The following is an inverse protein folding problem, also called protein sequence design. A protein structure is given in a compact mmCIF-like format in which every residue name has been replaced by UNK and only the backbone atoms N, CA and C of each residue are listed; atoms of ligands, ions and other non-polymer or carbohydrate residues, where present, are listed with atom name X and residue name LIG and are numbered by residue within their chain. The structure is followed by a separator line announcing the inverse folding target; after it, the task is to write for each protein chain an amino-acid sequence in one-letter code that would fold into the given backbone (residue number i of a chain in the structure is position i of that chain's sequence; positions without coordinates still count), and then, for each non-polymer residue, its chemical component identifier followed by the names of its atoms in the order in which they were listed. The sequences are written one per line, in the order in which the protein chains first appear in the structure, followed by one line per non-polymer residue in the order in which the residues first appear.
data_IF_124794695983
#
_entry.id   IF_124794695983
#
_cell.length_a   1.000
_cell.length_b   1.000
_cell.length_c   1.000
_cell.angle_alpha   90.00
_cell.angle_beta   90.00
_cell.angle_gamma   90.00
#
_symmetry.space_group_name_H-M   'P 1'
#
loop_
_entity.id
_entity.type
_entity.pdbx_description
1 polymer ?
#
# COMPACT_ATOMS: atom_id res chain seq x y z
N UNK A 1 4.15 0.98 -32.40
CA UNK A 1 5.10 0.96 -31.44
C UNK A 1 4.32 0.46 -30.24
N UNK A 2 3.78 -0.29 -29.88
CA UNK A 2 2.63 -0.36 -29.00
C UNK A 2 2.32 -1.99 -27.68
N UNK A 3 3.23 -2.88 -27.86
CA UNK A 3 3.27 -4.23 -27.47
C UNK A 3 3.96 -4.49 -26.25
N UNK A 4 5.54 -3.68 -25.52
CA UNK A 4 6.26 -3.98 -24.52
C UNK A 4 5.44 -3.71 -22.84
N UNK A 5 4.96 -2.55 -23.33
CA UNK A 5 4.25 -2.73 -21.80
C UNK A 5 3.05 -3.63 -20.86
N UNK A 6 2.34 -4.12 -22.05
CA UNK A 6 1.22 -4.93 -21.64
C UNK A 6 2.15 -6.19 -21.28
N UNK A 7 2.61 -6.81 -22.04
CA UNK A 7 4.00 -7.78 -21.22
C UNK A 7 4.49 -8.11 -19.79
N UNK A 8 4.75 -6.96 -19.76
CA UNK A 8 5.26 -6.35 -18.25
C UNK A 8 4.07 -6.86 -16.85
N UNK A 9 2.93 -6.04 -17.65
CA UNK A 9 1.92 -6.14 -16.44
C UNK A 9 1.10 -7.60 -16.36
N UNK A 10 1.16 -8.27 -17.35
CA UNK A 10 0.95 -9.80 -17.23
C UNK A 10 1.83 -10.66 -16.52
N UNK A 11 3.10 -10.10 -16.84
CA UNK A 11 4.23 -11.59 -15.92
C UNK A 11 4.44 -10.85 -14.37
N UNK A 12 4.35 -9.56 -14.02
CA UNK A 12 3.46 -9.13 -12.49
C UNK A 12 2.41 -9.09 -12.38
N UNK A 13 1.36 -9.43 -12.99
CA UNK A 13 0.13 -10.56 -12.10
C UNK A 13 0.21 -11.68 -12.28
N UNK A 14 0.68 -12.07 -13.12
CA UNK A 14 1.08 -13.89 -13.16
C UNK A 14 1.92 -14.16 -12.06
N UNK A 15 3.19 -13.32 -11.60
CA UNK A 15 4.00 -13.46 -10.37
C UNK A 15 3.56 -13.50 -9.24
N UNK A 16 2.12 -12.39 -8.89
CA UNK A 16 1.40 -12.20 -7.80
C UNK A 16 0.41 -13.50 -7.86
N UNK A 17 -0.29 -14.07 -9.15
CA UNK A 17 -0.97 -15.21 -8.81
C UNK A 17 -0.57 -16.25 -8.41
N UNK A 18 0.90 -16.38 -8.37
CA UNK A 18 2.03 -17.77 -8.70
C UNK A 18 2.37 -17.26 -7.07
N UNK A 19 2.96 -16.30 -6.65
CA UNK A 19 3.17 -16.23 -5.00
C UNK A 19 1.70 -16.29 -4.15
N UNK A 20 0.35 -15.84 -4.78
CA UNK A 20 -0.89 -16.12 -3.84
C UNK A 20 -0.94 -17.64 -3.78
N UNK A 21 -0.76 -18.70 -4.67
CA UNK A 21 -1.54 -19.60 -4.97
C UNK A 21 -0.41 -20.50 -4.33
N UNK A 22 1.05 -20.33 -4.20
CA UNK A 22 2.44 -20.87 -3.19
C UNK A 22 2.33 -20.35 -1.88
N UNK A 23 1.74 -19.09 -1.39
CA UNK A 23 1.15 -18.72 0.05
C UNK A 23 -0.18 -19.82 0.24
N UNK A 24 -1.00 -19.97 -0.52
CA UNK A 24 -1.68 -20.99 -0.33
C UNK A 24 -1.90 -22.55 -0.10
N UNK A 25 -0.64 -22.93 -0.74
CA UNK A 25 0.16 -24.38 -0.58
C UNK A 25 0.32 -24.28 0.42
N UNK A 26 1.42 -23.93 0.94
CA UNK A 26 2.51 -23.13 1.90
C UNK A 26 1.55 -23.36 3.21
N UNK A 27 0.14 -22.81 3.48
CA UNK A 27 -0.54 -22.36 4.01
C UNK A 27 -1.42 -23.37 4.46
N UNK A 28 -1.71 -24.05 3.67
CA UNK A 28 -2.27 -25.42 3.99
C UNK A 28 -1.65 -27.05 4.36
N UNK A 29 -0.52 -26.99 4.42
CA UNK A 29 0.53 -27.64 4.06
C UNK A 29 1.22 -27.57 6.05
N UNK A 30 1.78 -26.39 5.99
CA UNK A 30 2.34 -25.98 7.07
C UNK A 30 1.74 -25.21 8.48
N UNK A 31 1.24 -24.22 7.44
CA UNK A 31 0.34 -23.18 8.42
C UNK A 31 -0.72 -23.19 9.39
N UNK A 32 -1.60 -24.30 9.03
CA UNK A 32 -2.73 -24.20 9.40
C UNK A 32 -2.55 -25.30 10.26
N UNK A 33 -1.83 -26.54 10.34
CA UNK A 33 -1.40 -27.03 11.82
C UNK A 33 -0.43 -26.23 13.17
N UNK A 34 0.22 -25.22 12.73
CA UNK A 34 0.69 -24.41 13.55
C UNK A 34 -0.48 -23.46 13.66
N UNK A 35 -1.16 -22.63 13.14
CA UNK A 35 -2.12 -21.99 13.38
C UNK A 35 -3.40 -22.28 14.12
N UNK A 36 -3.73 -23.65 14.40
CA UNK A 36 -5.04 -24.22 15.10
C UNK A 36 -4.51 -24.08 16.60
N UNK A 37 -3.11 -24.31 17.07
CA UNK A 37 -2.72 -24.36 18.15
C UNK A 37 -2.49 -23.37 18.85
N UNK A 38 -2.27 -22.36 18.00
CA UNK A 38 -1.87 -20.92 18.41
C UNK A 38 -2.77 -20.24 19.13
N UNK A 39 -2.50 -19.32 20.37
CA UNK A 39 -3.28 -18.82 21.35
C UNK A 39 -4.25 -17.50 20.37
N UNK A 40 -5.72 -17.38 21.00
CA UNK A 40 -6.66 -15.94 19.71
C UNK A 40 -5.55 -14.94 20.20
N UNK A 41 -5.11 -14.88 21.98
CA UNK A 41 -4.72 -13.24 21.73
C UNK A 41 -3.37 -12.92 21.52
N UNK A 42 -2.38 -13.80 21.08
CA UNK A 42 -1.08 -13.49 19.82
C UNK A 42 -1.82 -13.17 18.65
N UNK A 43 -3.09 -13.63 17.79
CA UNK A 43 -3.69 -13.41 16.81
C UNK A 43 -3.88 -11.57 17.11
N UNK A 44 -5.00 -11.55 18.06
CA UNK A 44 -5.40 -10.32 18.16
C UNK A 44 -4.51 -9.40 18.34
N UNK A 45 -3.44 -9.26 18.61
CA UNK A 45 -2.04 -8.51 18.56
C UNK A 45 -1.66 -8.40 17.70
N UNK A 46 -1.00 -9.40 16.56
CA UNK A 46 -0.55 -9.33 15.10
C UNK A 46 -1.48 -8.35 14.46
N UNK A 47 -2.89 -8.64 14.93
CA UNK A 47 -4.06 -7.81 13.74
C UNK A 47 -4.04 -6.34 14.34
N UNK A 48 -3.86 -6.28 15.67
CA UNK A 48 -3.60 -4.56 16.17
C UNK A 48 -2.51 -3.81 15.78
N UNK A 49 -1.32 -4.69 15.64
CA UNK A 49 0.06 -4.31 14.81
C UNK A 49 -0.58 -3.80 13.14
N UNK A 50 -1.24 -4.75 12.79
CA UNK A 50 -1.33 -4.81 11.46
C UNK A 50 -2.48 -2.78 10.75
N UNK A 51 -3.13 -3.06 11.95
CA UNK A 51 -4.19 -2.08 11.66
C UNK A 51 -3.31 -0.96 12.20
N UNK A 52 -2.22 -0.72 13.28
CA UNK A 52 -1.48 0.21 13.36
C UNK A 52 -0.49 1.10 12.34
N UNK A 53 -0.08 -0.09 11.82
CA UNK A 53 0.61 0.01 10.75
C UNK A 53 -0.41 0.79 9.52
N UNK A 54 -1.21 0.34 8.79
CA UNK A 54 -2.13 0.49 7.81
C UNK A 54 -2.43 2.10 8.05
N UNK A 55 -2.68 2.49 9.53
CA UNK A 55 -3.33 3.77 9.63
C UNK A 55 -1.97 5.25 9.93
N UNK A 56 -0.65 4.53 9.96
CA UNK A 56 0.47 4.95 9.64
C UNK A 56 0.86 5.67 8.35
N UNK A 57 0.21 4.25 7.36
CA UNK A 57 0.58 4.35 6.17
C UNK A 57 -0.50 5.14 5.33
N UNK A 58 -1.93 5.53 5.90
CA UNK A 58 -2.96 5.90 5.11
C UNK A 58 -2.52 7.46 5.88
N UNK A 59 -1.56 7.81 6.76
CA UNK A 59 -1.60 9.27 7.30
C UNK A 59 -0.28 10.15 6.38
N UNK A 60 0.58 8.90 6.05
CA UNK A 60 1.99 9.17 5.23
C UNK A 60 0.99 9.72 3.99
N UNK A 61 0.28 8.66 2.98
CA UNK A 61 0.39 8.86 1.76
C UNK A 61 -0.91 10.04 1.73
N UNK A 62 -1.82 10.08 2.39
CA UNK A 62 -2.84 11.04 3.11
C UNK A 62 -2.14 12.78 2.55
N UNK A 63 -0.58 13.08 4.09
CA UNK A 63 -0.26 14.16 3.75
C UNK A 63 0.55 13.94 2.06
N UNK A 64 1.03 13.08 1.50
CA UNK A 64 1.83 13.42 0.15
C UNK A 64 0.62 13.55 -1.12
N UNK A 65 -0.59 13.01 -1.05
CA UNK A 65 -1.97 13.34 -1.58
C UNK A 65 -2.39 15.07 -1.23
N UNK A 66 -2.23 15.25 -0.66
CA UNK A 66 -2.56 16.87 -0.05
C UNK A 66 -1.31 17.57 -0.37
N UNK A 67 -0.29 17.29 -0.91
CA UNK A 67 0.94 17.97 -1.30
C UNK A 67 0.77 18.02 -3.12
N UNK A 68 0.60 16.91 -3.59
CA UNK A 68 0.68 16.69 -4.63
C UNK A 68 -0.44 17.07 -5.93
N UNK A 69 -1.80 16.66 -5.30
CA UNK A 69 -2.94 16.98 -5.51
C UNK A 69 -3.57 18.02 -6.28
N UNK A 70 -3.29 19.11 -5.55
CA UNK A 70 -3.42 20.68 -5.89
C UNK A 70 -2.92 20.88 -7.19
N UNK A 71 -1.29 20.29 -7.40
CA UNK A 71 -0.53 20.84 -8.75
C UNK A 71 -0.92 19.87 -10.14
N UNK A 72 -1.61 18.43 -9.53
CA UNK A 72 -1.52 17.43 -10.60
C UNK A 72 -3.36 18.05 -11.01
N UNK A 73 -4.20 18.69 -10.54
CA UNK A 73 -5.32 19.49 -10.64
C UNK A 73 -4.96 20.68 -11.40
N UNK A 74 -4.36 21.49 -11.43
CA UNK A 74 -3.52 22.84 -12.12
C UNK A 74 -3.44 22.32 -13.28
N UNK A 75 -2.53 20.98 -13.80
CA UNK A 75 -2.03 20.58 -15.14
C UNK A 75 -3.17 20.17 -15.78
N UNK A 76 -4.00 19.30 -15.23
CA UNK A 76 -5.47 19.19 -15.92
C UNK A 76 -6.32 19.95 -16.45
N UNK A 77 -6.80 21.20 -15.84
CA UNK A 77 -7.06 22.28 -16.23
C UNK A 77 -6.22 22.99 -17.34
N UNK A 78 -5.16 22.69 -17.49
CA UNK A 78 -4.62 23.66 -18.67
C UNK A 78 -3.70 25.09 -18.58
N UNK A 79 -3.51 25.01 -16.96
CA UNK A 79 -2.88 26.55 -16.76
C UNK A 79 -1.75 26.22 -16.41
N UNK A 80 -0.80 26.47 -18.18
CA UNK A 80 0.31 25.96 -18.48
C UNK A 80 1.50 27.11 -17.48
N UNK A 81 1.00 28.19 -17.44
CA UNK A 81 1.55 29.54 -16.67
C UNK A 81 2.19 29.81 -15.39
N UNK A 82 1.60 29.01 -14.55
CA UNK A 82 2.29 29.52 -13.14
C UNK A 82 3.72 28.50 -12.40
N UNK A 83 4.63 29.59 -12.21
CA UNK A 83 6.06 28.81 -11.91
C UNK A 83 5.82 28.50 -11.07
N UNK A 84 4.99 26.93 -10.50
CA UNK A 84 5.17 25.93 -9.10
C UNK A 84 6.57 24.95 -9.14
N UNK A 85 6.99 24.93 -8.43
CA UNK A 85 7.77 24.51 -8.05
C UNK A 85 7.93 22.64 -8.54
N UNK A 86 6.47 22.19 -8.99
CA UNK A 86 6.13 20.63 -9.22
C UNK A 86 5.75 20.83 -10.70
N UNK A 87 5.96 21.53 -11.39
CA UNK A 87 5.80 21.32 -12.63
C UNK A 87 6.31 20.07 -13.31
N UNK A 88 7.36 19.09 -12.71
CA UNK A 88 8.03 17.86 -13.00
C UNK A 88 7.01 16.87 -12.16
N UNK A 89 6.44 16.89 -11.14
CA UNK A 89 5.86 15.59 -10.35
C UNK A 89 5.07 14.38 -11.59
N UNK A 90 5.47 13.78 -12.18
CA UNK A 90 4.47 12.58 -13.08
C UNK A 90 3.55 11.85 -12.04
N UNK A 91 1.77 12.01 -12.89
CA UNK A 91 0.92 11.32 -12.80
C UNK A 91 1.01 10.25 -12.20
N UNK A 92 1.99 9.87 -12.95
CA UNK A 92 2.39 8.42 -12.42
C UNK A 92 2.86 8.06 -10.93
N UNK A 93 3.27 8.85 -10.50
CA UNK A 93 3.99 8.88 -8.89
C UNK A 93 2.61 8.89 -7.99
N UNK A 94 1.35 9.64 -8.43
CA UNK A 94 0.32 9.88 -8.01
C UNK A 94 -0.62 9.02 -8.24
N UNK A 95 -0.46 8.16 -8.87
CA UNK A 95 -1.55 6.99 -9.67
C UNK A 95 -0.40 5.68 -8.49
N UNK A 96 0.40 5.63 -8.58
CA UNK A 96 1.18 4.65 -7.48
C UNK A 96 0.98 5.06 -6.11
N UNK A 97 0.80 5.86 -5.66
CA UNK A 97 0.46 6.78 -4.23
C UNK A 97 -1.18 5.98 -3.95
N UNK A 98 -1.90 6.68 -4.91
CA UNK A 98 -3.53 5.88 -4.61
C UNK A 98 -3.43 4.75 -4.70
N UNK A 99 -2.91 3.96 -5.56
CA UNK A 99 -2.96 2.45 -5.55
C UNK A 99 -2.29 1.37 -4.43
N UNK A 100 -1.40 2.31 -3.76
CA UNK A 100 -0.94 1.67 -2.27
C UNK A 100 -1.75 1.80 -1.22
N UNK A 101 -2.62 3.16 -1.69
CA UNK A 101 -3.81 3.97 -0.42
C UNK A 101 -4.71 3.12 -0.20
N UNK A 102 -4.84 2.41 -1.62
CA UNK A 102 -6.56 1.42 -1.99
C UNK A 102 -5.70 -0.03 -1.29
N UNK A 103 -4.63 -0.64 -1.42
CA UNK A 103 -4.29 -2.31 -0.86
C UNK A 103 -4.34 -1.98 0.84
N UNK A 104 -3.45 -0.84 0.94
CA UNK A 104 -3.87 0.09 2.68
C UNK A 104 -4.81 -0.35 3.29
N UNK A 105 -5.89 0.67 2.89
CA UNK A 105 -7.53 0.41 3.51
C UNK A 105 -8.07 -1.08 2.72
N UNK A 106 -7.44 -1.77 1.96
CA UNK A 106 -8.50 -2.72 2.07
C UNK A 106 -8.24 -4.01 3.48
N UNK A 107 -6.63 -4.27 3.37
CA UNK A 107 -6.09 -4.77 4.06
C UNK A 107 -6.22 -4.38 5.79
N UNK A 108 -6.70 -3.20 6.43
CA UNK A 108 -7.38 -2.34 7.19
C UNK A 108 -8.67 -3.07 7.63
N UNK A 109 -9.36 -2.85 6.71
CA UNK A 109 -10.99 -3.73 6.81
C UNK A 109 -10.36 -5.17 6.48
N UNK A 110 -10.16 -5.55 6.05
CA UNK A 110 -9.63 -6.94 6.46
C UNK A 110 -9.33 -7.73 7.86
N UNK A 111 -8.04 -6.78 8.28
CA UNK A 111 -7.75 -7.02 9.38
C UNK A 111 -8.58 -6.65 10.48
N UNK A 112 -10.06 -5.41 10.66
CA UNK A 112 -11.30 -5.46 11.89
C UNK A 112 -11.97 -6.59 11.26
N UNK A 113 -12.48 -6.79 9.92
CA UNK A 113 -13.23 -8.12 10.10
C UNK A 113 -12.69 -9.34 10.68
N UNK A 114 -11.76 -9.53 10.87
CA UNK A 114 -10.86 -10.88 11.16
C UNK A 114 -10.86 -10.88 12.77
N UNK A 115 -10.56 -9.84 13.39
CA UNK A 115 -10.82 -9.18 15.06
C UNK A 115 -12.05 -9.53 15.04
N UNK A 116 -13.08 -9.10 14.13
CA UNK A 116 -14.59 -9.12 14.31
C UNK A 116 -15.07 -10.35 14.70
N UNK A 117 -14.41 -11.59 13.86
CA UNK A 117 -14.97 -12.90 13.24
C UNK A 117 -14.50 -13.67 14.95
N UNK A 118 -13.26 -13.30 15.09
CA UNK A 118 -12.28 -14.07 16.19
C UNK A 118 -13.14 -13.08 17.82
N UNK A 119 -14.02 -12.37 17.62
CA UNK A 119 -14.21 -11.74 19.17
C UNK A 119 -16.04 -12.65 18.71
N UNK A 120 -16.56 -12.48 17.99
CA UNK A 120 -17.52 -13.74 17.36
C UNK A 120 -17.68 -15.16 18.01
N UNK A 121 -16.12 -15.46 17.15
CA UNK A 121 -15.71 -17.26 17.62
C UNK A 121 -15.88 -17.62 18.86
N UNK A 122 -15.06 -16.36 19.92
CA UNK A 122 -15.14 -16.83 21.19
C UNK A 122 -16.56 -16.57 22.06
N UNK A 123 -17.77 -15.79 21.44
CA UNK A 123 -18.82 -16.58 22.17
C UNK A 123 -19.59 -17.42 22.11
N UNK A 124 -20.05 -18.19 23.49
CA UNK A 124 -20.31 -18.85 23.91
C UNK A 124 -21.52 -19.58 23.48
N UNK A 125 -22.26 -18.67 22.61
CA UNK A 125 -23.47 -19.44 22.31
C UNK A 125 -23.05 -19.39 20.66
N UNK A 126 -22.23 -19.27 20.23
CA UNK A 126 -21.78 -19.87 18.49
C UNK A 126 -20.56 -20.58 18.24
N UNK A 127 -19.72 -20.43 19.70
CA UNK A 127 -18.97 -21.80 19.62
C UNK A 127 -19.37 -23.04 19.71
N UNK A 128 -20.36 -23.73 19.87
CA UNK A 128 -21.44 -24.60 19.58
C UNK A 128 -22.07 -25.49 18.29
N UNK A 129 -22.13 -23.87 17.30
CA UNK A 129 -22.26 -24.18 16.02
C UNK A 129 -21.27 -24.53 15.33
N UNK A 130 -20.11 -24.03 15.30
CA UNK A 130 -18.95 -24.06 14.82
C UNK A 130 -17.49 -24.40 15.45
N UNK A 131 -17.06 -25.03 14.64
CA UNK A 131 -15.74 -25.31 15.21
C UNK A 131 -14.62 -24.50 15.64
N UNK A 132 -14.67 -23.84 16.54
CA UNK A 132 -13.73 -22.48 16.58
C UNK A 132 -12.40 -22.66 15.97
N UNK A 133 -11.71 -23.53 16.35
CA UNK A 133 -10.29 -24.19 15.67
C UNK A 133 -10.25 -23.54 14.34
N UNK A 134 -11.10 -24.13 13.64
CA UNK A 134 -11.17 -23.66 12.19
C UNK A 134 -10.82 -22.01 11.72
N UNK A 135 -12.03 -21.56 12.27
CA UNK A 135 -11.89 -19.73 12.34
C UNK A 135 -10.74 -19.38 12.71
N UNK A 136 -10.30 -19.77 13.93
CA UNK A 136 -9.10 -19.18 14.12
C UNK A 136 -7.20 -19.55 13.38
N UNK A 137 -7.87 -20.56 12.34
CA UNK A 137 -6.44 -20.91 11.75
C UNK A 137 -6.74 -20.62 10.43
N UNK A 138 -8.30 -20.22 10.15
CA UNK A 138 -8.65 -19.21 8.80
C UNK A 138 -8.15 -17.95 9.11
N UNK A 139 -8.53 -17.35 10.13
CA UNK A 139 -7.91 -15.79 10.81
C UNK A 139 -6.13 -15.71 10.88
N UNK A 140 -5.79 -17.02 11.34
CA UNK A 140 -4.65 -16.81 11.03
C UNK A 140 -3.71 -16.94 10.06
N UNK A 141 -4.06 -17.32 8.60
CA UNK A 141 -3.50 -17.79 7.45
C UNK A 141 -3.94 -16.58 6.86
N UNK A 142 -4.96 -15.72 7.37
CA UNK A 142 -5.30 -14.87 6.52
C UNK A 142 -4.36 -13.24 7.07
N UNK A 143 -4.71 -13.30 8.51
CA UNK A 143 -3.59 -12.11 8.81
C UNK A 143 -2.38 -12.10 8.23
N UNK A 144 -1.77 -13.26 8.63
CA UNK A 144 -0.28 -13.17 7.69
C UNK A 144 0.04 -13.14 6.25
N UNK A 145 -0.84 -13.68 5.83
CA UNK A 145 -1.14 -13.07 4.46
C UNK A 145 -1.08 -11.64 4.21
N UNK A 146 -2.04 -10.82 4.76
CA UNK A 146 -2.30 -9.62 5.18
C UNK A 146 -0.86 -8.67 5.56
N UNK A 147 0.04 -9.74 6.09
CA UNK A 147 1.50 -9.46 7.01
C UNK A 147 2.66 -9.14 5.59
N UNK A 148 2.51 -10.21 4.75
CA UNK A 148 3.23 -10.25 3.34
C UNK A 148 2.71 -9.05 2.56
N UNK A 149 1.60 -8.73 1.84
CA UNK A 149 0.73 -7.56 1.43
C UNK A 149 1.08 -6.60 1.57
N UNK A 150 0.99 -6.21 3.19
CA UNK A 150 1.47 -4.75 3.88
C UNK A 150 2.95 -4.55 3.87
N UNK A 151 3.97 -5.27 4.14
CA UNK A 151 5.09 -5.06 3.43
C UNK A 151 5.64 -4.66 2.25
N UNK A 152 5.09 -5.29 1.12
CA UNK A 152 4.41 -5.14 0.29
C UNK A 152 4.16 -3.99 -0.37
N UNK A 153 3.45 -3.13 0.07
CA UNK A 153 3.00 -1.96 -0.14
C UNK A 153 3.77 -0.75 0.72
N UNK A 154 4.46 -0.82 1.87
CA UNK A 154 5.17 -0.26 2.58
C UNK A 154 6.71 0.26 1.22
N UNK A 155 6.80 -1.45 1.08
CA UNK A 155 8.19 -1.02 0.29
C UNK A 155 7.79 0.15 -1.32
N UNK A 156 6.81 -0.17 -1.51
CA UNK A 156 6.28 0.23 -2.91
C UNK A 156 5.93 1.92 -2.42
N UNK A 157 6.14 2.38 -1.54
CA UNK A 157 5.63 3.67 -0.72
C UNK A 157 7.02 4.22 -0.98
N UNK A 158 7.74 3.63 -0.12
CA UNK A 158 9.19 4.00 -0.04
C UNK A 158 9.94 4.15 -1.22
N UNK A 159 9.49 3.39 -1.95
CA UNK A 159 10.46 4.03 -3.67
C UNK A 159 9.50 4.62 -3.63
N UNK A 160 8.19 5.43 -4.13
CA UNK A 160 7.57 6.29 -4.60
C UNK A 160 7.59 7.56 -3.48
N UNK A 161 7.77 7.66 -2.61
CA UNK A 161 8.62 8.57 -1.53
C UNK A 161 9.82 9.10 -2.26
N UNK A 162 10.41 8.01 -2.61
CA UNK A 162 12.25 8.47 -2.55
C UNK A 162 12.20 9.08 -4.34
N UNK A 163 11.43 8.71 -4.78
CA UNK A 163 11.52 9.20 -6.27
C UNK A 163 10.61 10.06 -6.20
N UNK A 164 9.86 10.62 -5.65
CA UNK A 164 9.12 11.97 -5.44
C UNK A 164 10.47 13.21 -5.14
N UNK A 165 10.76 12.47 -3.61
CA UNK A 165 12.09 13.56 -3.34
C UNK A 165 12.73 14.32 -4.47
N UNK A 166 13.04 12.84 -5.02
CA UNK A 166 14.61 12.99 -6.02
C UNK A 166 13.60 14.08 -7.12
N UNK A 167 12.79 14.16 -7.67
CA UNK A 167 12.17 14.99 -8.76
C UNK A 167 12.10 15.59 -7.64
N UNK A 168 11.74 16.76 -6.58
CA UNK A 168 11.36 17.65 -6.11
C UNK A 168 13.13 18.34 -6.53
N UNK A 169 14.22 17.27 -5.55
CA UNK A 169 15.13 17.83 -5.72
C UNK A 169 15.82 18.61 -6.90
N UNK A 170 15.42 17.46 -8.33
CA UNK A 170 16.01 18.17 -9.35
C UNK A 170 15.51 19.49 -9.49
N UNK A 171 13.42 19.72 -9.54
CA UNK A 171 13.23 20.34 -10.42
C UNK A 171 13.66 21.91 -9.49
N UNK A 172 13.42 21.94 -8.27
CA UNK A 172 14.30 22.80 -7.52
C UNK A 172 15.55 23.76 -8.30
N UNK A 173 16.60 22.10 -8.23
CA UNK A 173 18.06 22.83 -8.85
C UNK A 173 17.70 23.47 -10.21
N UNK A 174 16.61 23.29 -11.05
CA UNK A 174 16.63 23.96 -12.36
C UNK A 174 16.29 25.36 -11.95
N UNK A 175 15.30 25.57 -11.13
CA UNK A 175 14.63 26.78 -11.10
C UNK A 175 15.35 27.36 -10.59
N UNK A 176 16.37 27.28 -9.63
CA UNK A 176 17.28 28.53 -9.48
C UNK A 176 18.44 28.28 -10.16
N UNK A 177 18.71 27.58 -11.24
CA UNK A 177 19.57 27.56 -12.27
C UNK A 177 19.28 28.65 -13.50
N UNK A 178 17.74 28.45 -13.89
CA UNK A 178 16.69 29.36 -14.81
C UNK A 178 17.35 30.49 -14.15
N UNK A 179 16.79 31.18 -12.62
CA UNK A 179 16.44 32.06 -12.27
C UNK A 179 18.35 32.94 -12.35
N UNK A 180 19.52 31.87 -12.05
CA UNK A 180 20.65 33.16 -12.03
C UNK A 180 20.79 33.07 -13.50
N UNK A 181 20.76 32.08 -14.55
CA UNK A 181 20.87 32.42 -16.14
C UNK A 181 19.98 33.57 -16.19
N UNK A 182 18.88 33.73 -15.75
CA UNK A 182 17.47 35.24 -15.94
C UNK A 182 18.26 36.40 -15.86
N UNK A 183 19.31 35.76 -14.30
CA UNK A 183 19.31 37.44 -13.87
C UNK A 183 20.53 38.13 -14.49
N UNK A 184 21.83 37.27 -15.30
CA UNK A 184 22.96 37.41 -16.37
C UNK A 184 22.60 37.81 -17.71
N UNK A 185 21.22 38.15 -18.06
CA UNK A 185 20.73 38.74 -19.42
C UNK A 185 20.26 40.34 -19.30
N UNK A 186 20.15 40.57 -17.79
CA UNK A 186 19.74 42.27 -17.95
C UNK A 186 20.76 43.19 -16.89
N UNK A 187 21.89 42.46 -17.66
CA UNK A 187 23.39 43.23 -17.29
C UNK A 187 24.06 43.73 -18.93
#
# INVERSE_FOLDING_TARGET
MTGKTASFSWLKFGLWIAFIVGYGIVANKYLYDLASTLKVELLKSQIGILVNVSAILFGVIGAWLALIYPTALQKVQGKENIGLAYSGVDLSVLKSLVLVLLFSTTSLIASLLCDLALTFSTHTSISQLTSADSIKALCAILVWFLFAVQISAISSLLFSSFKLVYDLFISKAYTDLQHLLGRNKTK
#
